data_IF_472636572394
#
_entry.id   IF_472636572394
#
_cell.length_a   1.000
_cell.length_b   1.000
_cell.length_c   1.000
_cell.angle_alpha   90.00
_cell.angle_beta   90.00
_cell.angle_gamma   90.00
#
_symmetry.space_group_name_H-M   'P 1'
#
loop_
_entity.id
_entity.type
_entity.pdbx_description
1 polymer ?
#
# COMPACT_ATOMS: atom_id res chain seq x y z
N UNK A 1 -26.11 -8.69 -7.99
CA UNK A 1 -25.01 -8.05 -8.94
C UNK A 1 -23.93 -7.31 -7.96
N UNK A 2 -22.64 -7.43 -8.53
CA UNK A 2 -21.30 -7.56 -7.87
C UNK A 2 -20.82 -5.92 -7.23
N UNK A 3 -20.35 -5.43 -6.12
CA UNK A 3 -19.80 -4.55 -5.92
C UNK A 3 -18.21 -4.33 -6.68
N UNK A 4 -18.01 -3.14 -7.29
CA UNK A 4 -16.63 -2.98 -7.63
C UNK A 4 -15.51 -2.42 -6.30
N UNK A 5 -14.78 -3.27 -6.08
CA UNK A 5 -13.54 -2.58 -4.80
C UNK A 5 -12.77 -1.91 -5.88
N UNK A 6 -12.86 -0.97 -5.22
CA UNK A 6 -11.37 0.62 -5.66
C UNK A 6 -10.54 0.44 -4.59
N UNK A 7 -9.37 0.82 -4.76
CA UNK A 7 -8.01 0.99 -3.93
C UNK A 7 -8.11 2.31 -3.05
N UNK A 8 -8.37 2.88 -2.09
CA UNK A 8 -8.20 3.99 -1.50
C UNK A 8 -7.16 4.04 -1.22
N UNK A 9 -6.97 4.96 -2.45
CA UNK A 9 -4.86 5.64 -2.31
C UNK A 9 -4.36 6.68 -1.18
N UNK A 10 -5.19 7.39 -0.38
CA UNK A 10 -5.36 7.93 0.66
C UNK A 10 -5.37 7.48 1.76
N UNK A 11 -5.91 6.14 1.62
CA UNK A 11 -6.02 5.39 3.11
C UNK A 11 -5.08 4.34 2.88
N UNK A 12 -5.20 3.76 1.86
CA UNK A 12 -4.03 2.99 1.36
C UNK A 12 -2.44 3.16 2.06
N UNK A 13 -2.10 4.69 1.64
CA UNK A 13 -0.83 5.43 2.10
C UNK A 13 -0.90 5.72 3.50
N UNK A 14 -1.70 5.77 4.56
CA UNK A 14 -2.16 6.22 5.87
C UNK A 14 -1.82 4.67 6.86
N UNK A 15 -2.01 3.73 5.53
CA UNK A 15 -2.12 2.16 6.74
C UNK A 15 -0.76 1.48 6.58
N UNK A 16 -0.18 1.96 5.04
CA UNK A 16 1.65 1.73 5.13
C UNK A 16 2.06 2.58 6.24
N UNK A 17 2.46 3.64 6.03
CA UNK A 17 2.54 4.48 7.37
C UNK A 17 2.68 3.46 8.99
N UNK A 18 0.94 3.69 9.12
CA UNK A 18 1.21 2.76 10.11
C UNK A 18 1.33 1.63 10.46
N UNK A 19 1.75 0.79 9.11
CA UNK A 19 2.37 -0.54 9.60
C UNK A 19 3.98 -0.17 9.74
N UNK A 20 4.23 0.05 9.07
CA UNK A 20 6.13 0.95 8.58
C UNK A 20 5.93 1.02 11.03
N UNK A 21 5.58 1.75 11.14
CA UNK A 21 5.67 2.73 12.35
C UNK A 21 5.43 1.39 13.38
N UNK A 22 4.42 0.57 13.36
CA UNK A 22 4.13 -0.35 14.25
C UNK A 22 5.42 -1.90 14.11
N UNK A 23 5.74 -1.99 12.79
CA UNK A 23 7.23 -2.63 12.84
C UNK A 23 8.35 -2.23 13.26
N UNK A 24 7.86 -1.13 13.84
CA UNK A 24 9.39 -0.36 14.35
C UNK A 24 10.48 0.39 13.32
N UNK A 25 10.23 0.46 12.28
CA UNK A 25 10.83 0.51 11.10
C UNK A 25 11.02 2.09 10.48
N UNK A 26 11.66 2.78 10.56
CA UNK A 26 11.82 4.12 9.95
C UNK A 26 11.55 4.18 8.52
N UNK A 27 11.74 5.60 7.73
CA UNK A 27 11.66 5.44 6.42
C UNK A 27 12.86 5.03 5.97
N UNK A 28 13.88 5.37 6.21
CA UNK A 28 15.21 5.21 5.89
C UNK A 28 15.63 3.83 5.80
N UNK A 29 15.29 2.92 6.86
CA UNK A 29 15.35 1.42 7.02
C UNK A 29 14.27 1.10 6.13
N UNK A 30 13.26 1.49 5.48
CA UNK A 30 12.60 0.64 4.34
C UNK A 30 12.88 1.26 3.14
N UNK A 31 13.90 2.36 3.03
CA UNK A 31 14.82 3.24 1.88
C UNK A 31 15.59 1.99 1.77
N UNK A 32 16.55 1.40 2.36
CA UNK A 32 17.96 0.60 2.89
C UNK A 32 17.37 -0.59 2.34
N UNK A 33 15.97 -1.16 2.80
CA UNK A 33 15.50 -2.60 2.24
C UNK A 33 15.40 -2.92 0.48
N UNK A 34 14.99 -1.98 -0.13
CA UNK A 34 14.62 -1.46 -1.41
C UNK A 34 15.89 -0.96 -1.89
N UNK A 35 16.63 -0.84 -1.49
CA UNK A 35 17.90 -0.13 -1.88
C UNK A 35 17.90 1.15 -2.84
N UNK A 36 16.87 2.04 -2.70
CA UNK A 36 16.48 3.35 -3.41
C UNK A 36 17.73 4.55 -2.83
N UNK A 37 18.09 5.02 -3.71
CA UNK A 37 18.70 6.17 -3.29
C UNK A 37 18.29 7.71 -2.84
N UNK A 38 17.03 7.24 -2.64
CA UNK A 38 16.32 8.73 -2.25
C UNK A 38 14.70 7.82 -1.36
N UNK A 39 14.24 8.27 -0.71
CA UNK A 39 13.01 7.97 0.16
C UNK A 39 12.13 8.10 -0.65
N UNK A 40 11.91 9.26 -1.66
CA UNK A 40 10.90 9.71 -1.95
C UNK A 40 9.66 8.88 -2.80
N UNK A 41 9.82 7.51 -3.36
CA UNK A 41 9.22 6.35 -3.41
C UNK A 41 8.09 6.42 -2.43
N UNK A 42 8.98 5.98 -1.09
CA UNK A 42 7.82 5.50 0.01
C UNK A 42 7.18 6.83 0.55
N UNK A 43 7.96 8.31 0.27
CA UNK A 43 6.85 8.99 0.46
C UNK A 43 5.49 9.12 -0.50
N UNK A 44 5.82 8.92 -1.61
CA UNK A 44 4.75 9.29 -2.65
C UNK A 44 3.83 8.32 -2.30
N UNK A 45 4.29 6.21 -1.44
CA UNK A 45 3.14 5.23 -1.09
C UNK A 45 2.54 5.84 0.21
N UNK A 46 3.09 7.13 1.02
CA UNK A 46 2.73 7.08 2.20
C UNK A 46 1.60 8.43 1.80
N UNK A 47 1.70 9.20 0.68
CA UNK A 47 1.00 10.22 0.64
C UNK A 47 -0.51 9.65 0.07
N UNK A 48 -0.58 8.59 -0.89
CA UNK A 48 -1.38 8.18 -1.22
C UNK A 48 -1.24 8.79 -2.74
N UNK A 49 0.19 9.21 -3.37
CA UNK A 49 0.24 9.60 -4.86
C UNK A 49 0.79 8.33 -5.28
N UNK A 50 1.14 7.50 -5.27
CA UNK A 50 1.72 6.40 -6.27
C UNK A 50 1.12 4.80 -5.56
N UNK A 51 0.90 4.13 -5.84
CA UNK A 51 0.87 2.51 -5.03
C UNK A 51 2.50 1.94 -5.51
N UNK A 52 2.75 1.13 -4.37
CA UNK A 52 4.01 0.42 -4.31
C UNK A 52 3.83 -0.58 -6.01
N UNK A 53 4.43 -0.69 -6.39
CA UNK A 53 4.05 -2.35 -7.36
C UNK A 53 4.12 -3.63 -6.85
N UNK A 54 3.65 -4.65 -7.90
CA UNK A 54 3.31 -5.74 -6.96
C UNK A 54 4.94 -6.11 -6.10
N UNK A 55 5.45 -6.15 -7.22
CA UNK A 55 7.18 -6.64 -6.30
C UNK A 55 7.59 -5.76 -5.14
N UNK A 56 6.65 -4.77 -5.08
CA UNK A 56 7.58 -3.95 -3.73
C UNK A 56 6.39 -4.24 -2.61
N UNK A 57 5.27 -4.53 -3.37
CA UNK A 57 4.12 -5.13 -2.06
C UNK A 57 4.43 -6.41 -1.52
N UNK A 58 5.29 -6.91 -1.94
CA UNK A 58 5.49 -8.31 -1.26
C UNK A 58 6.57 -8.04 -0.57
N UNK A 59 7.68 -7.16 -1.18
CA UNK A 59 8.58 -6.99 0.30
C UNK A 59 7.88 -6.34 1.53
N UNK A 60 7.13 -5.42 1.04
CA UNK A 60 6.30 -4.70 1.84
C UNK A 60 5.82 -5.56 3.11
N UNK A 61 5.01 -6.15 2.31
CA UNK A 61 4.45 -7.30 3.40
C UNK A 61 5.17 -8.32 4.21
N UNK A 62 6.32 -8.88 3.47
CA UNK A 62 7.39 -9.24 4.31
C UNK A 62 7.64 -8.83 5.72
N UNK A 63 8.20 -7.41 5.26
CA UNK A 63 8.88 -6.40 5.96
C UNK A 63 8.04 -5.63 7.27
N UNK A 64 6.90 -5.72 6.80
CA UNK A 64 5.98 -5.50 7.74
C UNK A 64 5.48 -6.64 8.84
N UNK A 65 5.52 -7.55 8.29
CA UNK A 65 4.88 -9.28 8.49
C UNK A 65 3.02 -9.39 8.49
N UNK A 66 2.66 -8.92 7.48
CA UNK A 66 1.55 -8.63 6.97
C UNK A 66 1.14 -9.55 5.67
N UNK A 67 -0.20 -9.49 5.36
CA UNK A 67 -0.48 -9.91 3.98
C UNK A 67 -0.40 -9.00 2.92
N UNK A 68 -0.28 -8.98 1.62
CA UNK A 68 -0.83 -7.94 0.74
C UNK A 68 -1.97 -7.60 0.72
N UNK A 69 -2.83 -8.35 1.04
CA UNK A 69 -4.24 -7.80 1.35
C UNK A 69 -4.64 -6.64 2.77
N UNK A 70 -3.76 -7.13 3.06
CA UNK A 70 -3.96 -6.25 4.84
C UNK A 70 -3.15 -4.87 4.68
N UNK A 71 -2.77 -4.44 3.73
CA UNK A 71 -2.06 -3.10 3.50
C UNK A 71 -2.87 -2.62 2.46
N UNK A 72 -3.73 -3.00 1.44
CA UNK A 72 -4.36 -2.33 0.63
C UNK A 72 -5.61 -1.90 1.22
N UNK A 73 -5.93 -1.02 1.11
CA UNK A 73 -7.48 -0.35 1.58
C UNK A 73 -8.12 -0.18 0.19
N UNK A 74 -9.50 -0.91 0.27
CA UNK A 74 -10.85 -0.56 -0.32
C UNK A 74 -11.80 -0.04 0.13
N UNK A 75 -12.24 0.41 -1.31
CA UNK A 75 -13.70 1.35 -0.91
C UNK A 75 -14.50 0.61 -2.07
N UNK A 76 -16.02 0.32 -1.88
CA UNK A 76 -16.95 0.36 -2.89
C UNK A 76 -16.85 1.23 -4.01
N UNK A 77 -17.05 1.10 -5.00
CA UNK A 77 -17.34 2.42 -6.36
C UNK A 77 -19.30 2.06 -6.57
N UNK A 78 -19.94 0.82 -5.64
CA UNK A 78 -21.19 1.13 -6.19
C UNK A 78 -21.18 -0.23 -6.73
N UNK A 79 -22.31 -0.37 -7.50
CA UNK A 79 -22.62 -1.74 -8.41
C UNK A 79 -21.98 -1.92 -9.35
N UNK A 80 -21.47 -2.98 -10.22
CA UNK A 80 -21.13 -3.66 -11.29
C UNK A 80 -22.45 -3.87 -11.73
N UNK A 81 -22.47 -3.25 -12.64
CA UNK A 81 -23.55 -4.12 -13.97
C UNK A 81 -22.87 -4.67 -14.82
N UNK A 82 -22.78 -6.14 -14.84
CA UNK A 82 -22.42 -7.15 -15.96
C UNK A 82 -23.46 -6.73 -17.21
N UNK A 83 -23.16 -6.59 -18.28
CA UNK A 83 -23.54 -6.80 -19.36
C UNK A 83 -23.63 -8.71 -19.92
N UNK A 84 -25.09 -9.16 -19.48
CA UNK A 84 -25.22 -10.22 -19.62
C UNK A 84 -25.39 -10.64 -21.04
#
# INVERSE_FOLDING_TARGET
>A
MNRIPVIDMTATGINITRMRIAAGLTVKDVQDVFGFSTPQAIYKWQRGAALPTVDNLVVLAAIFGVKIDDILIFQDRGVIQFLA
#
